data_IF_081547904340
#
_entry.id   IF_081547904340
#
_cell.length_a   1.000
_cell.length_b   1.000
_cell.length_c   1.000
_cell.angle_alpha   90.00
_cell.angle_beta   90.00
_cell.angle_gamma   90.00
#
_symmetry.space_group_name_H-M   'P 1'
#
loop_
_entity.id
_entity.type
_entity.pdbx_description
1 polymer ?
#
# COMPACT_ATOMS: atom_id res chain seq x y z
N UNK A 1 21.62 -16.41 -24.16
CA UNK A 1 21.26 -14.59 -23.99
C UNK A 1 22.05 -14.59 -22.62
N UNK A 2 22.62 -13.78 -23.41
CA UNK A 2 24.03 -12.98 -22.01
C UNK A 2 22.84 -11.96 -20.95
N UNK A 3 22.46 -12.12 -19.89
CA UNK A 3 21.75 -10.70 -19.21
C UNK A 3 22.35 -10.09 -18.34
N UNK A 4 22.72 -8.58 -19.12
CA UNK A 4 22.97 -7.26 -19.04
C UNK A 4 23.38 -7.40 -17.32
N UNK A 5 24.53 -7.15 -16.34
CA UNK A 5 24.60 -7.02 -14.90
C UNK A 5 23.98 -5.57 -15.24
N UNK A 6 22.91 -6.23 -14.18
CA UNK A 6 21.64 -5.09 -13.62
C UNK A 6 23.17 -4.21 -12.18
N UNK A 7 23.02 -3.00 -12.92
CA UNK A 7 23.45 -2.31 -11.46
C UNK A 7 22.26 -1.72 -11.22
N UNK A 8 22.51 -2.14 -9.52
CA UNK A 8 21.15 -1.35 -8.84
C UNK A 8 22.03 -1.34 -7.36
N UNK A 9 21.31 -0.07 -7.15
CA UNK A 9 22.10 0.86 -5.74
C UNK A 9 21.63 0.08 -4.38
N UNK A 10 22.84 -0.09 -4.07
CA UNK A 10 23.37 -0.67 -2.43
C UNK A 10 22.80 0.71 -1.57
N UNK A 11 22.91 2.22 -1.82
CA UNK A 11 22.92 3.03 -0.29
C UNK A 11 21.89 3.50 -1.17
N UNK A 12 20.55 4.35 -0.19
CA UNK A 12 19.89 4.92 -0.17
C UNK A 12 20.29 6.70 -0.15
N UNK A 13 20.23 7.30 -1.91
CA UNK A 13 20.48 8.30 -1.94
C UNK A 13 19.54 9.57 -1.04
N UNK A 14 19.51 10.81 -0.57
CA UNK A 14 18.18 11.31 -0.33
C UNK A 14 17.35 12.18 -1.62
N UNK A 15 17.86 11.45 -2.53
CA UNK A 15 16.95 11.88 -4.08
C UNK A 15 15.76 10.96 -4.46
N UNK A 16 16.94 9.52 -4.15
CA UNK A 16 16.13 7.77 -4.11
C UNK A 16 15.13 7.74 -3.03
N UNK A 17 15.47 8.35 -1.89
CA UNK A 17 14.11 8.12 -0.71
C UNK A 17 13.31 9.43 -1.11
N UNK A 18 13.44 10.14 -1.78
CA UNK A 18 12.16 11.31 -2.00
C UNK A 18 11.41 10.61 -3.07
N UNK A 19 11.59 10.18 -4.07
CA UNK A 19 11.34 9.69 -4.98
C UNK A 19 10.51 8.50 -4.98
N UNK A 20 11.29 7.55 -3.68
CA UNK A 20 10.14 6.56 -3.21
C UNK A 20 9.18 6.61 -2.53
N UNK A 21 9.08 7.73 -1.94
CA UNK A 21 7.40 8.35 -1.26
C UNK A 21 6.48 9.05 -2.03
N UNK A 22 6.97 9.99 -3.43
CA UNK A 22 6.24 9.85 -3.99
C UNK A 22 5.68 8.48 -4.98
N UNK A 23 6.54 7.91 -5.52
CA UNK A 23 6.08 6.61 -6.20
C UNK A 23 5.38 6.00 -5.47
N UNK A 24 5.31 5.46 -4.66
CA UNK A 24 4.76 4.68 -3.74
C UNK A 24 3.28 5.04 -3.44
N UNK A 25 3.09 6.36 -3.22
CA UNK A 25 1.26 6.72 -3.30
C UNK A 25 0.94 6.42 -4.79
N UNK A 26 1.62 6.21 -5.90
CA UNK A 26 0.75 6.28 -7.05
C UNK A 26 0.78 5.05 -7.82
N UNK A 27 0.87 3.95 -6.53
CA UNK A 27 1.26 2.61 -6.85
C UNK A 27 -0.03 1.85 -6.34
N UNK A 28 -0.75 1.58 -7.40
CA UNK A 28 -1.55 -0.02 -6.67
C UNK A 28 -1.70 -0.74 -6.08
N UNK A 29 -0.37 -1.53 -6.87
CA UNK A 29 0.50 -2.85 -6.20
C UNK A 29 1.79 -2.35 -5.57
N UNK A 30 1.87 -3.12 -4.22
CA UNK A 30 3.49 -2.37 -3.87
C UNK A 30 4.84 -4.10 -3.54
N UNK A 31 5.07 -4.53 -4.05
CA UNK A 31 5.86 -5.20 -3.73
C UNK A 31 7.31 -5.05 -3.80
N UNK A 32 8.28 -5.95 -3.65
CA UNK A 32 9.47 -6.20 -3.39
C UNK A 32 10.06 -5.53 -5.18
N UNK A 33 9.64 -6.41 -5.83
CA UNK A 33 9.76 -6.45 -7.60
C UNK A 33 9.86 -5.27 -7.88
N UNK A 34 8.38 -4.68 -7.40
CA UNK A 34 8.00 -3.47 -8.06
C UNK A 34 8.94 -2.72 -7.89
N UNK A 35 9.32 -1.99 -6.73
CA UNK A 35 10.18 -1.31 -6.02
C UNK A 35 11.79 -1.19 -6.87
N UNK A 36 12.23 -2.81 -7.06
CA UNK A 36 13.67 -2.91 -7.97
C UNK A 36 13.41 -2.61 -9.00
N UNK A 37 12.14 -2.90 -9.77
CA UNK A 37 12.07 -2.32 -11.24
C UNK A 37 12.08 -1.24 -11.35
N UNK A 38 11.30 -0.53 -10.50
CA UNK A 38 11.03 1.30 -10.97
C UNK A 38 12.14 1.79 -10.06
N UNK A 39 12.63 1.60 -9.14
CA UNK A 39 13.93 2.92 -8.82
C UNK A 39 15.07 1.99 -8.68
N UNK A 40 15.33 0.62 -9.21
CA UNK A 40 16.61 0.13 -10.03
C UNK A 40 17.61 -0.34 -8.49
N UNK A 41 17.20 0.09 -7.31
CA UNK A 41 17.58 -0.75 -5.16
C UNK A 41 17.61 -1.71 -5.81
N UNK A 42 18.50 -2.22 -4.70
CA UNK A 42 18.82 -3.96 -4.37
C UNK A 42 17.23 -4.49 -3.81
N UNK A 43 17.19 -5.59 -3.56
CA UNK A 43 15.98 -6.64 -3.72
C UNK A 43 16.04 -6.38 -1.69
N UNK A 44 17.22 -6.85 -1.31
CA UNK A 44 17.69 -6.28 0.30
C UNK A 44 17.06 -4.95 0.84
N UNK A 45 17.55 -3.87 0.12
CA UNK A 45 16.76 -2.68 0.72
C UNK A 45 15.52 -2.36 0.44
N UNK A 46 15.13 -2.64 -0.33
CA UNK A 46 13.49 -3.18 -0.72
C UNK A 46 12.60 -3.27 0.14
N UNK A 47 13.08 -4.59 0.69
CA UNK A 47 12.57 -5.34 2.12
C UNK A 47 12.52 -4.05 3.09
N UNK A 48 13.62 -3.80 3.35
CA UNK A 48 13.98 -2.68 4.73
C UNK A 48 12.64 -1.32 3.91
N UNK A 49 13.14 -0.85 3.15
CA UNK A 49 11.58 -0.04 2.61
C UNK A 49 10.53 0.12 3.04
N UNK A 50 10.14 -1.84 2.40
CA UNK A 50 8.81 -1.71 2.78
C UNK A 50 8.26 -1.77 4.38
N UNK A 51 9.22 -2.63 5.31
CA UNK A 51 9.10 -2.29 6.86
C UNK A 51 9.23 -0.50 6.85
N UNK A 52 9.29 0.12 6.89
CA UNK A 52 9.71 0.88 7.61
C UNK A 52 8.37 1.93 7.02
N UNK A 53 8.10 1.74 5.66
CA UNK A 53 6.94 2.23 4.92
C UNK A 53 5.64 2.02 5.75
N UNK A 54 5.81 0.60 6.19
CA UNK A 54 4.45 -0.01 7.16
C UNK A 54 4.61 0.12 8.38
N UNK A 55 5.59 0.77 8.82
CA UNK A 55 5.87 1.13 10.03
C UNK A 55 5.01 2.98 9.94
N UNK A 56 5.19 3.88 8.68
CA UNK A 56 5.11 5.17 9.02
C UNK A 56 3.66 5.04 8.45
N UNK A 57 2.78 3.66 8.17
CA UNK A 57 0.83 3.73 7.79
C UNK A 57 1.22 4.10 6.43
N UNK A 58 2.23 4.75 5.65
CA UNK A 58 1.89 4.78 4.15
C UNK A 58 1.27 3.48 3.41
N UNK A 59 1.57 2.45 3.74
CA UNK A 59 1.44 1.18 3.27
C UNK A 59 0.64 0.08 3.71
N UNK A 60 -0.42 -0.40 3.32
CA UNK A 60 -1.08 -1.81 4.16
C UNK A 60 -0.71 -2.88 3.75
N UNK A 61 -0.49 -4.37 4.62
CA UNK A 61 -0.10 -5.18 4.11
C UNK A 61 -1.60 -5.85 3.51
N UNK A 62 -1.24 -6.49 2.53
CA UNK A 62 -2.97 -7.51 2.27
C UNK A 62 -2.50 -9.08 2.41
N UNK A 63 -1.08 -9.30 1.92
CA UNK A 63 -1.27 -10.79 2.16
C UNK A 63 0.38 -10.80 2.80
N UNK A 64 0.65 -11.36 3.69
CA UNK A 64 1.97 -12.02 4.26
C UNK A 64 2.19 -13.12 4.39
N UNK A 65 3.32 -13.64 2.91
CA UNK A 65 3.61 -14.65 3.26
C UNK A 65 5.25 -14.84 3.05
N UNK A 66 5.87 -16.12 3.59
CA UNK A 66 7.45 -15.91 3.50
C UNK A 66 8.41 -15.87 2.09
N UNK A 67 7.75 -16.08 1.16
CA UNK A 67 8.53 -15.96 -0.36
C UNK A 67 7.95 -14.52 -0.96
N UNK A 68 6.53 -13.93 -0.40
CA UNK A 68 6.33 -12.91 -1.24
C UNK A 68 5.18 -11.92 -0.23
N UNK A 69 5.76 -11.06 0.29
CA UNK A 69 4.86 -9.67 0.79
C UNK A 69 4.42 -9.33 -0.39
N UNK A 70 2.82 -8.49 -0.11
CA UNK A 70 1.73 -7.57 -1.15
C UNK A 70 1.71 -7.04 -0.26
N UNK A 71 1.72 -5.62 -0.82
CA UNK A 71 1.31 -4.23 -0.07
C UNK A 71 0.43 -3.51 -1.15
N UNK A 72 -0.77 -3.11 -0.29
CA UNK A 72 -1.57 -1.92 -1.31
C UNK A 72 -1.35 -0.64 -0.34
N UNK A 73 -2.01 0.31 -1.28
CA UNK A 73 -2.02 1.65 -0.98
C UNK A 73 -2.95 1.72 0.07
N UNK A 74 -2.96 2.55 0.88
CA UNK A 74 -4.88 3.00 1.71
C UNK A 74 -5.13 3.39 0.78
N UNK A 75 -6.74 2.84 0.29
CA UNK A 75 -7.60 3.62 -0.37
C UNK A 75 -8.03 4.60 0.93
N UNK A 76 -7.55 5.86 0.42
CA UNK A 76 -8.29 6.94 0.96
C UNK A 76 -9.83 6.79 0.81
N UNK A 77 -10.04 6.44 -0.47
CA UNK A 77 -11.54 6.23 -0.50
C UNK A 77 -12.41 4.51 0.25
N UNK A 78 -12.73 4.76 1.01
CA UNK A 78 -12.91 3.42 1.94
C UNK A 78 -14.64 3.69 1.20
N UNK A 79 -14.90 2.73 0.25
CA UNK A 79 -16.11 2.45 -0.58
C UNK A 79 -17.03 2.08 -0.19
N UNK A 80 -16.30 0.37 0.33
CA UNK A 80 -17.34 -0.01 1.40
C UNK A 80 -17.59 0.43 2.90
N UNK A 81 -16.97 1.75 3.20
CA UNK A 81 -17.23 1.95 4.90
C UNK A 81 -18.16 3.07 4.61
N UNK A 82 -18.12 4.09 3.07
CA UNK A 82 -19.09 5.18 2.75
C UNK A 82 -20.38 4.05 2.58
N UNK A 83 -20.55 3.09 1.62
CA UNK A 83 -21.54 2.17 1.23
C UNK A 83 -22.12 1.76 3.02
N UNK A 84 -21.28 1.12 3.74
CA UNK A 84 -21.86 0.52 5.19
C UNK A 84 -22.76 1.69 5.68
N UNK A 85 -22.19 3.17 5.91
CA UNK A 85 -23.03 4.49 6.41
C UNK A 85 -24.01 4.64 5.84
N UNK A 86 -23.99 4.76 4.47
CA UNK A 86 -25.01 5.29 3.80
C UNK A 86 -26.19 4.66 3.61
N UNK A 87 -25.85 3.23 4.24
CA UNK A 87 -27.16 2.19 4.22
C UNK A 87 -27.43 2.18 5.42
N UNK A 88 -26.48 2.16 6.50
CA UNK A 88 -26.65 2.15 7.79
C UNK A 88 -28.10 3.55 8.21
N UNK A 89 -28.50 4.42 7.42
CA UNK A 89 -29.20 5.28 7.95
C UNK A 89 -30.82 4.87 7.31
N UNK A 90 -30.55 4.36 6.49
CA UNK A 90 -32.12 3.10 5.76
C UNK A 90 -32.95 2.72 6.56
N UNK A 91 -32.32 2.30 8.17
CA UNK A 91 -32.63 1.47 9.25
C UNK A 91 -33.42 2.17 9.98
N UNK A 92 -33.44 3.38 10.22
CA UNK A 92 -34.57 4.40 11.35
C UNK A 92 -35.50 4.86 11.05
N UNK A 93 -36.08 4.64 9.19
CA UNK A 93 -37.41 5.16 9.67
C UNK A 93 -38.70 4.33 9.91
N UNK A 94 -38.98 4.71 11.15
CA UNK A 94 -40.40 4.13 11.11
C UNK A 94 -40.67 3.24 12.50
N UNK A 95 -39.86 3.19 13.73
CA UNK A 95 -41.00 3.36 14.99
C UNK A 95 -41.58 4.78 15.07
N UNK A 96 -42.48 4.41 14.33
CA UNK A 96 -43.57 5.73 15.53
C UNK A 96 -44.81 4.79 15.71
N UNK A 97 -44.38 5.39 17.44
CA UNK A 97 -46.11 5.40 18.37
C UNK A 97 -46.17 3.94 18.81
N UNK A 98 -46.10 3.79 20.20
CA UNK A 98 -46.97 3.31 20.76
C UNK A 98 -48.44 4.19 21.34
N UNK A 99 -49.83 3.62 21.84
CA UNK A 99 -50.64 4.26 22.16
C UNK A 99 -51.98 3.90 21.61
N UNK A 100 -53.20 3.04 21.56
CA UNK A 100 -54.21 2.74 22.58
C UNK A 100 -54.84 1.99 21.91
#
# INVERSE_FOLDING_TARGET
MFKDKAQHAVLLDKTTSEKLYKDVQSYRLVTVSTLVDRLKINGSLARKCLKDLEEKGQIKPVVTHSKMKIYSMPLQNNILSQCLLKYADLGTARAVGASD
#
